data_IF_324293618644
#
_entry.id   IF_324293618644
#
_cell.length_a   1.000
_cell.length_b   1.000
_cell.length_c   1.000
_cell.angle_alpha   90.00
_cell.angle_beta   90.00
_cell.angle_gamma   90.00
#
_symmetry.space_group_name_H-M   'P 1'
#
loop_
_entity.id
_entity.type
_entity.pdbx_description
1 polymer ?
#
# COMPACT_ATOMS: atom_id res chain seq x y z
N UNK A 1 14.49 -1.40 -1.10
CA UNK A 1 12.62 -1.69 0.23
C UNK A 1 12.87 -3.26 0.48
N UNK A 2 13.46 -3.18 1.38
CA UNK A 2 14.32 -5.15 2.07
C UNK A 2 13.06 -6.06 1.97
N UNK A 3 12.22 -5.30 2.58
CA UNK A 3 10.58 -5.53 2.21
C UNK A 3 10.29 -6.70 0.60
N UNK A 4 10.57 -5.71 0.03
CA UNK A 4 9.96 -6.48 -1.53
C UNK A 4 10.90 -7.22 -2.12
N UNK A 5 11.88 -7.58 -1.60
CA UNK A 5 13.03 -8.15 -1.47
C UNK A 5 13.16 -9.33 -0.86
N UNK A 6 12.49 -9.94 0.33
CA UNK A 6 12.36 -10.70 0.86
C UNK A 6 11.95 -11.99 0.15
N UNK A 7 12.30 -12.98 0.38
CA UNK A 7 11.78 -13.97 -0.16
C UNK A 7 10.17 -14.76 -0.14
N UNK A 8 9.68 -14.22 1.14
CA UNK A 8 8.52 -14.28 1.63
C UNK A 8 8.11 -12.68 1.54
N UNK A 9 7.33 -11.78 0.96
CA UNK A 9 7.26 -10.60 1.03
C UNK A 9 5.80 -10.12 2.09
N UNK A 10 5.00 -11.04 2.23
CA UNK A 10 4.02 -11.12 3.01
C UNK A 10 4.48 -11.09 4.56
N UNK A 11 4.84 -12.33 4.88
CA UNK A 11 5.64 -11.78 6.13
C UNK A 11 6.66 -11.52 6.46
N UNK A 12 7.69 -10.49 5.50
CA UNK A 12 8.28 -9.53 5.69
C UNK A 12 7.89 -8.72 6.45
N UNK A 13 6.70 -7.90 5.77
CA UNK A 13 5.89 -6.87 5.41
C UNK A 13 4.98 -7.14 7.04
N UNK A 14 4.26 -7.96 7.31
CA UNK A 14 3.83 -8.37 8.40
C UNK A 14 4.78 -8.60 9.71
N UNK A 15 5.83 -9.33 9.53
CA UNK A 15 6.69 -8.92 10.78
C UNK A 15 7.24 -7.60 11.29
N UNK A 16 7.76 -7.28 10.50
CA UNK A 16 8.22 -5.29 10.58
C UNK A 16 7.03 -4.51 10.90
N UNK A 17 5.66 -4.63 10.53
CA UNK A 17 4.17 -3.73 11.26
C UNK A 17 4.08 -4.23 12.73
N UNK A 18 4.34 -5.82 12.75
CA UNK A 18 3.94 -6.14 14.20
C UNK A 18 4.89 -6.01 14.88
N UNK A 19 6.44 -6.23 14.73
CA UNK A 19 7.04 -6.09 15.77
C UNK A 19 8.37 -5.06 15.70
N UNK A 20 8.52 -4.37 14.40
CA UNK A 20 9.24 -3.43 13.94
C UNK A 20 10.37 -4.53 13.25
N UNK A 21 10.57 -5.60 13.63
CA UNK A 21 11.64 -6.17 12.76
C UNK A 21 12.17 -5.98 11.75
N UNK A 22 12.84 -5.45 11.02
CA UNK A 22 13.12 -5.51 9.34
C UNK A 22 13.88 -6.50 9.06
N UNK A 23 13.33 -6.87 7.90
CA UNK A 23 14.08 -8.16 7.02
C UNK A 23 15.63 -8.04 6.77
N UNK A 24 16.34 -8.67 6.48
CA UNK A 24 17.61 -8.86 6.09
C UNK A 24 17.65 -7.71 4.93
N UNK A 25 18.93 -6.87 5.23
CA UNK A 25 19.22 -6.25 3.96
C UNK A 25 19.60 -6.86 2.68
N UNK A 26 18.79 -6.56 1.66
CA UNK A 26 18.46 -6.74 0.38
C UNK A 26 18.59 -6.21 -0.76
N UNK A 27 19.13 -6.49 -2.12
CA UNK A 27 18.29 -5.41 -3.40
C UNK A 27 17.99 -6.61 -4.19
N UNK A 28 17.34 -5.62 -5.07
CA UNK A 28 16.43 -6.40 -6.08
C UNK A 28 15.93 -5.52 -6.94
N UNK A 29 15.19 -6.06 -7.55
CA UNK A 29 14.41 -4.82 -8.40
C UNK A 29 12.61 -4.68 -8.04
N UNK A 30 12.02 -3.83 -7.29
CA UNK A 30 11.29 -3.48 -7.13
C UNK A 30 10.05 -2.63 -7.22
N UNK A 31 8.97 -2.19 -7.52
CA UNK A 31 8.09 -1.03 -7.84
C UNK A 31 8.63 -0.05 -7.12
N UNK A 32 8.90 0.16 -5.84
CA UNK A 32 8.70 0.96 -5.12
C UNK A 32 8.95 2.68 -5.95
N UNK A 33 9.80 2.68 -7.08
CA UNK A 33 10.02 4.15 -7.50
C UNK A 33 9.13 4.36 -8.62
N UNK A 34 8.86 3.40 -9.12
CA UNK A 34 7.31 3.78 -10.03
C UNK A 34 5.89 3.91 -9.43
N UNK A 35 5.96 3.71 -8.40
CA UNK A 35 4.76 2.97 -7.35
C UNK A 35 4.83 4.79 -6.83
N UNK A 36 5.88 5.40 -6.41
CA UNK A 36 5.93 6.70 -5.93
C UNK A 36 5.95 7.68 -7.17
N UNK A 37 6.40 7.53 -8.32
CA UNK A 37 6.17 8.42 -9.78
C UNK A 37 4.79 8.57 -10.10
N UNK A 38 3.93 7.10 -9.97
CA UNK A 38 2.41 7.12 -10.76
C UNK A 38 1.77 7.82 -8.93
N UNK A 39 2.13 7.79 -7.96
CA UNK A 39 1.59 8.50 -6.81
C UNK A 39 1.99 10.20 -7.01
N UNK A 40 2.34 10.45 -7.22
CA UNK A 40 2.58 11.80 -7.89
C UNK A 40 1.79 12.38 -8.63
N UNK A 41 1.97 11.26 -9.79
CA UNK A 41 1.08 11.65 -11.08
C UNK A 41 -0.65 11.84 -11.06
N UNK A 42 -0.75 10.73 -9.96
CA UNK A 42 -2.14 10.96 -9.40
C UNK A 42 -2.97 12.28 -8.62
N UNK A 43 -1.48 12.78 -7.81
CA UNK A 43 -2.08 13.51 -7.03
C UNK A 43 -1.99 13.53 -5.71
N UNK A 44 -1.25 12.24 -5.17
CA UNK A 44 -1.58 11.39 -3.89
C UNK A 44 -0.95 12.00 -3.32
N UNK A 45 -1.15 12.77 -1.69
CA UNK A 45 -0.15 13.51 -1.25
C UNK A 45 0.40 13.08 0.08
N UNK A 46 -0.36 12.07 0.61
CA UNK A 46 -0.26 11.20 1.73
C UNK A 46 -0.13 9.69 1.95
N UNK A 47 0.11 8.94 2.62
CA UNK A 47 -0.37 7.40 3.20
C UNK A 47 -0.80 7.10 4.48
N UNK A 48 -1.82 6.23 4.43
CA UNK A 48 -2.70 5.70 3.79
C UNK A 48 -3.58 6.32 2.67
N UNK A 49 -3.61 6.06 1.25
CA UNK A 49 -4.35 6.71 0.02
C UNK A 49 -5.18 4.79 -0.62
N UNK A 50 -6.19 5.14 -0.94
CA UNK A 50 -6.96 3.85 -1.50
C UNK A 50 -7.21 4.62 -2.31
N UNK A 51 -7.28 3.71 -3.63
CA UNK A 51 -7.49 3.73 -5.16
C UNK A 51 -8.44 2.75 -5.61
N UNK A 52 -9.60 2.83 -6.12
CA UNK A 52 -10.47 1.66 -6.35
C UNK A 52 -10.79 1.46 -7.99
N UNK A 53 -11.29 0.24 -8.27
CA UNK A 53 -10.74 0.47 -10.11
C UNK A 53 -11.39 1.55 -10.49
N UNK A 54 -12.33 1.88 -10.29
CA UNK A 54 -13.33 2.86 -10.60
C UNK A 54 -12.79 4.06 -11.19
N UNK A 55 -11.74 4.12 -10.36
CA UNK A 55 -10.92 5.83 -10.08
C UNK A 55 -10.90 6.51 -8.80
N UNK A 56 -12.40 6.13 -8.35
CA UNK A 56 -11.99 6.80 -6.91
C UNK A 56 -11.33 6.87 -6.26
N UNK A 57 -10.31 8.03 -5.48
CA UNK A 57 -9.91 8.29 -4.41
C UNK A 57 -10.34 8.52 -2.93
N UNK A 58 -9.41 7.67 -2.26
CA UNK A 58 -10.36 7.83 -0.72
C UNK A 58 -8.51 8.00 0.39
N UNK A 59 -8.67 9.11 0.57
CA UNK A 59 -7.30 9.48 0.80
C UNK A 59 -7.11 9.42 2.66
N UNK A 60 -6.11 9.47 3.35
CA UNK A 60 -6.15 8.96 4.83
C UNK A 60 -6.64 7.27 5.21
N UNK A 61 -6.48 7.42 6.65
CA UNK A 61 -7.17 6.35 7.24
C UNK A 61 -8.26 6.04 7.59
N UNK A 62 -8.84 4.88 7.02
CA UNK A 62 -10.46 5.14 7.26
C UNK A 62 -10.77 3.65 7.88
N UNK A 63 -11.73 3.74 9.07
CA UNK A 63 -11.81 2.30 9.78
C UNK A 63 -12.76 1.13 8.50
N UNK A 64 -12.77 -0.08 9.49
CA UNK A 64 -13.26 -1.29 8.16
C UNK A 64 -14.51 -0.90 7.40
N UNK A 65 -15.51 -0.20 8.61
CA UNK A 65 -16.86 0.08 8.24
C UNK A 65 -16.76 1.29 6.79
N UNK A 66 -16.10 2.17 7.20
CA UNK A 66 -16.26 3.19 6.09
C UNK A 66 -15.29 2.56 4.97
N UNK A 67 -14.14 1.71 4.43
CA UNK A 67 -13.85 1.13 3.60
C UNK A 67 -14.98 0.08 3.06
N UNK A 68 -15.54 -0.39 4.27
CA UNK A 68 -16.77 -1.03 3.37
C UNK A 68 -17.75 -0.58 2.59
N UNK A 69 -18.24 0.26 2.88
CA UNK A 69 -19.09 1.20 2.46
C UNK A 69 -18.73 1.79 1.08
N UNK A 70 -17.37 2.12 1.23
CA UNK A 70 -16.24 2.81 0.43
C UNK A 70 -16.46 1.99 -1.08
N UNK A 71 -16.55 0.65 -0.80
CA UNK A 71 -16.20 -0.68 -1.54
C UNK A 71 -17.45 -1.16 -2.46
N UNK A 72 -18.72 -0.82 -1.13
CA UNK A 72 -19.79 -1.44 -1.98
C UNK A 72 -20.57 -0.89 -2.49
N UNK A 73 -20.45 0.65 -2.60
CA UNK A 73 -20.51 2.09 -3.79
C UNK A 73 -20.11 1.76 -5.35
N UNK A 74 -19.01 0.93 -5.75
CA UNK A 74 -18.57 0.83 -6.76
C UNK A 74 -19.27 -0.90 -7.36
N UNK A 75 -20.01 -1.16 -6.28
CA UNK A 75 -21.21 -2.66 -7.10
C UNK A 75 -22.29 -1.70 -7.26
N UNK A 76 -22.86 -0.83 -7.69
CA UNK A 76 -24.48 -0.39 -8.04
C UNK A 76 -23.69 0.29 -9.20
#
# INVERSE_FOLDING_TARGET
MSVWCAPDRERAWAELMKTGKAPDKRTCDHPVDRNIALAQRLGIQGTPTLLSADGRVLPGAASSERIEQWLAESRR
#
